data_IF_147730694414
#
_entry.id   IF_147730694414
#
_cell.length_a   1.000
_cell.length_b   1.000
_cell.length_c   1.000
_cell.angle_alpha   90.00
_cell.angle_beta   90.00
_cell.angle_gamma   90.00
#
_symmetry.space_group_name_H-M   'P 1'
#
loop_
_entity.id
_entity.type
_entity.pdbx_description
1 polymer ?
#
# COMPACT_ATOMS: atom_id res chain seq x y z
N UNK A 1 7.46 -21.48 10.21
CA UNK A 1 8.02 -20.09 9.86
C UNK A 1 6.57 -19.52 9.24
N UNK A 2 5.82 -20.02 8.63
CA UNK A 2 4.57 -19.87 7.86
C UNK A 2 3.87 -19.06 8.89
N UNK A 3 3.38 -19.57 9.76
CA UNK A 3 2.63 -18.85 11.22
C UNK A 3 3.11 -17.50 11.15
N UNK A 4 4.45 -17.28 11.38
CA UNK A 4 5.17 -15.63 11.76
C UNK A 4 4.73 -15.45 9.95
N UNK A 5 5.08 -15.81 8.88
CA UNK A 5 4.85 -15.06 8.03
C UNK A 5 3.43 -14.69 7.47
N UNK A 6 2.20 -15.43 7.96
CA UNK A 6 0.83 -15.13 7.75
C UNK A 6 0.40 -14.10 9.02
N UNK A 7 0.82 -14.21 9.65
CA UNK A 7 0.60 -12.89 10.99
C UNK A 7 1.05 -11.74 10.28
N UNK A 8 2.22 -11.32 9.91
CA UNK A 8 3.34 -11.08 9.17
C UNK A 8 2.54 -9.90 8.29
N UNK A 9 2.23 -10.71 7.49
CA UNK A 9 1.23 -10.55 5.59
C UNK A 9 -0.16 -9.99 6.36
N UNK A 10 -0.49 -10.61 7.39
CA UNK A 10 -2.22 -10.10 7.94
C UNK A 10 -2.02 -8.95 8.58
N UNK A 11 -1.20 -8.59 9.12
CA UNK A 11 -0.73 -7.06 10.03
C UNK A 11 -0.89 -6.08 8.71
N UNK A 12 0.42 -6.47 8.01
CA UNK A 12 0.27 -5.36 6.76
C UNK A 12 -0.71 -4.90 6.10
N UNK A 13 -1.40 -6.26 5.57
CA UNK A 13 -2.11 -6.06 4.91
C UNK A 13 -3.66 -5.00 5.66
N UNK A 14 -3.78 -5.81 6.48
CA UNK A 14 -4.99 -5.00 7.63
C UNK A 14 -4.81 -3.33 7.57
N UNK A 15 -3.72 -2.48 7.33
CA UNK A 15 -3.25 -1.39 6.84
C UNK A 15 -4.24 -0.83 6.00
N UNK A 16 -3.95 -1.78 5.04
CA UNK A 16 -4.23 -1.43 3.76
C UNK A 16 -5.92 -1.43 3.21
N UNK A 17 -6.31 -2.91 3.51
CA UNK A 17 -7.48 -2.83 3.35
C UNK A 17 -8.16 -1.39 4.67
N UNK A 18 -8.34 -1.61 5.59
CA UNK A 18 -8.69 -0.43 6.21
C UNK A 18 -8.31 1.05 5.08
N UNK A 19 -7.53 0.95 5.07
CA UNK A 19 -7.32 2.59 3.80
C UNK A 19 -8.03 2.49 2.59
N UNK A 20 -8.13 1.18 2.43
CA UNK A 20 -8.66 1.27 1.10
C UNK A 20 -10.50 1.50 1.09
N UNK A 21 -11.09 0.72 2.17
CA UNK A 21 -12.37 0.93 2.85
C UNK A 21 -12.27 2.40 3.59
N UNK A 22 -11.38 3.11 4.21
CA UNK A 22 -11.37 4.90 4.09
C UNK A 22 -11.81 5.84 3.00
N UNK A 23 -10.90 5.23 1.90
CA UNK A 23 -11.06 5.95 0.77
C UNK A 23 -12.91 6.15 0.13
N UNK A 24 -13.25 5.09 0.36
CA UNK A 24 -14.71 4.83 -0.47
C UNK A 24 -15.36 5.28 0.51
N UNK A 25 -15.56 5.16 1.70
CA UNK A 25 -16.46 5.56 3.20
C UNK A 25 -15.82 7.28 3.22
N UNK A 26 -14.96 8.10 2.88
CA UNK A 26 -14.64 8.96 3.26
C UNK A 26 -14.56 9.97 1.86
N UNK A 27 -14.63 9.43 1.00
CA UNK A 27 -14.65 9.89 -0.54
C UNK A 27 -14.53 11.43 -0.60
N UNK A 28 -15.78 11.81 -0.21
CA UNK A 28 -15.70 13.50 -0.11
C UNK A 28 -15.05 14.33 -0.10
N UNK A 29 -14.65 13.65 1.61
CA UNK A 29 -13.28 14.53 2.53
C UNK A 29 -12.37 14.33 1.81
N UNK A 30 -11.53 13.22 1.52
CA UNK A 30 -10.36 12.99 0.84
C UNK A 30 -10.59 13.38 -0.28
N UNK A 31 -11.29 14.04 -1.23
CA UNK A 31 -11.19 14.59 -2.90
C UNK A 31 -11.13 15.76 -2.22
N UNK A 32 -11.83 16.25 -1.28
CA UNK A 32 -11.48 17.88 -0.54
C UNK A 32 -10.20 18.19 0.00
N UNK A 33 -9.51 17.28 0.38
CA UNK A 33 -7.76 17.17 0.97
C UNK A 33 -7.21 17.07 -0.13
N UNK A 34 -7.36 16.15 -1.29
CA UNK A 34 -6.85 16.04 -2.69
C UNK A 34 -6.59 17.40 -3.84
N UNK A 35 -7.75 18.34 -3.43
CA UNK A 35 -7.96 19.11 -4.04
C UNK A 35 -7.37 20.11 -3.28
N UNK A 36 -6.84 20.54 -2.18
CA UNK A 36 -5.93 21.39 -1.66
C UNK A 36 -4.92 20.68 -1.55
N UNK A 37 -4.49 19.60 -1.69
CA UNK A 37 -3.07 19.16 -2.50
C UNK A 37 -3.10 19.30 -3.49
N UNK A 38 -3.67 19.62 -4.13
CA UNK A 38 -3.62 20.32 -5.81
C UNK A 38 -3.54 18.99 -6.92
N UNK A 39 -3.98 17.97 -6.40
CA UNK A 39 -3.52 16.59 -7.49
C UNK A 39 -4.88 16.48 -8.70
N UNK A 40 -4.57 16.32 -9.57
CA UNK A 40 -5.47 16.29 -10.88
C UNK A 40 -5.96 15.61 -11.15
N UNK A 41 -7.54 15.54 -11.17
CA UNK A 41 -8.55 14.45 -11.55
C UNK A 41 -8.92 14.02 -10.07
N UNK A 42 -8.43 14.84 -8.37
CA UNK A 42 -8.77 14.66 -7.46
C UNK A 42 -8.92 13.37 -7.04
N UNK A 43 -10.73 13.50 -7.44
CA UNK A 43 -11.83 12.48 -6.75
C UNK A 43 -11.84 10.86 -7.51
N UNK A 44 -10.75 11.16 -8.65
CA UNK A 44 -10.41 9.97 -9.47
C UNK A 44 -9.06 9.33 -8.81
N UNK A 45 -8.77 10.48 -8.53
CA UNK A 45 -7.18 9.78 -8.06
C UNK A 45 -7.82 9.07 -6.46
N UNK A 46 -8.61 9.60 -5.52
CA UNK A 46 -9.03 8.74 -4.47
C UNK A 46 -10.03 7.42 -4.57
N UNK A 47 -10.44 7.47 -5.90
CA UNK A 47 -11.17 6.10 -5.87
C UNK A 47 -10.29 4.34 -6.02
N UNK A 48 -9.11 5.34 -7.57
CA UNK A 48 -7.93 4.71 -7.72
C UNK A 48 -6.82 4.28 -6.81
N UNK A 49 -6.60 5.39 -5.74
CA UNK A 49 -5.89 4.58 -4.69
C UNK A 49 -6.65 3.75 -3.87
N UNK A 50 -8.46 3.85 -3.48
CA UNK A 50 -8.47 3.13 -2.35
C UNK A 50 -9.24 1.80 -2.92
N UNK A 51 -9.01 2.17 -4.20
CA UNK A 51 -9.25 0.42 -5.12
C UNK A 51 -7.98 -0.48 -4.99
N UNK A 52 -6.79 0.26 -5.41
CA UNK A 52 -5.73 -0.29 -5.24
C UNK A 52 -4.81 -1.09 -4.02
N UNK A 53 -5.52 -0.36 -2.81
CA UNK A 53 -5.23 0.01 -1.11
C UNK A 53 -6.39 -1.76 -0.73
N UNK A 54 -7.53 -1.71 -1.42
CA UNK A 54 -8.20 -2.55 -1.35
C UNK A 54 -7.93 -3.80 -1.60
N UNK A 55 -7.59 -3.97 -3.26
CA UNK A 55 -7.13 -5.31 -3.52
C UNK A 55 -5.88 -5.75 -3.65
N UNK A 56 -4.89 -4.66 -3.38
CA UNK A 56 -4.15 -5.10 -3.16
C UNK A 56 -3.26 -5.87 -1.69
N UNK A 57 -4.54 -5.24 -0.68
CA UNK A 57 -4.27 -5.45 0.68
C UNK A 57 -4.93 -7.16 1.29
N UNK A 58 -6.21 -7.37 -0.34
CA UNK A 58 -6.69 -8.30 -0.28
C UNK A 58 -5.79 -9.94 -0.71
N UNK A 59 -5.41 -8.94 -1.50
CA UNK A 59 -4.27 -10.61 -2.24
C UNK A 59 -3.45 -10.59 -1.67
N UNK A 60 -2.70 -10.00 -0.81
CA UNK A 60 -1.56 -10.39 0.45
C UNK A 60 -2.27 -11.33 1.58
N UNK A 61 -3.23 -10.64 1.69
CA UNK A 61 -3.74 -11.33 3.23
C UNK A 61 -3.98 -12.57 2.94
N UNK A 62 -5.02 -13.17 1.79
CA UNK A 62 -5.28 -14.09 1.53
C UNK A 62 -4.68 -15.02 0.51
N UNK A 63 -3.13 -14.76 0.27
CA UNK A 63 -2.01 -15.03 -0.44
C UNK A 63 -2.49 -15.86 -2.25
N UNK A 64 -3.31 -14.57 -2.53
CA UNK A 64 -3.37 -14.48 -4.01
C UNK A 64 -2.65 -13.16 -4.73
N UNK A 65 -1.88 -13.73 -5.90
CA UNK A 65 -1.09 -12.75 -6.01
C UNK A 65 -0.84 -11.69 -5.52
N UNK A 66 0.27 -11.87 -4.84
CA UNK A 66 1.09 -11.34 -3.64
C UNK A 66 1.88 -10.17 -4.40
N UNK A 67 2.52 -10.92 -5.27
CA UNK A 67 3.21 -10.00 -6.73
C UNK A 67 2.81 -8.62 -7.12
N UNK A 68 1.45 -8.99 -7.68
CA UNK A 68 0.73 -7.73 -8.13
C UNK A 68 -0.26 -7.23 -6.96
N UNK A 69 -0.44 -7.42 -5.66
CA UNK A 69 -1.24 -6.98 -4.86
C UNK A 69 0.01 -5.87 -4.19
N UNK A 70 1.10 -6.94 -3.88
CA UNK A 70 2.65 -5.41 -3.54
C UNK A 70 2.34 -4.20 -4.29
N UNK A 71 2.68 -4.46 -5.73
CA UNK A 71 2.61 -3.63 -6.39
C UNK A 71 2.24 -2.48 -7.10
N UNK A 72 0.99 -3.00 -6.26
CA UNK A 72 -0.45 -1.85 -6.25
C UNK A 72 -0.67 -1.47 -4.86
N UNK A 73 -0.01 -1.58 -3.60
CA UNK A 73 0.87 -1.18 -2.56
C UNK A 73 1.48 -0.19 -2.93
N UNK A 74 2.78 -0.71 -3.29
CA UNK A 74 4.33 0.05 -3.71
C UNK A 74 4.18 1.32 -4.20
N UNK A 75 3.09 1.30 -5.48
CA UNK A 75 3.31 2.49 -6.22
C UNK A 75 2.33 3.32 -5.59
N UNK A 76 1.09 2.83 -4.94
CA UNK A 76 0.27 3.77 -4.48
C UNK A 76 0.62 4.63 -3.07
N UNK A 77 1.22 4.00 -2.17
CA UNK A 77 1.82 4.35 -1.29
C UNK A 77 3.46 5.57 -1.54
N UNK A 78 4.14 4.88 -2.71
CA UNK A 78 5.10 5.81 -2.60
C UNK A 78 5.07 7.44 -3.43
N UNK A 79 3.83 6.94 -4.22
CA UNK A 79 2.90 8.38 -4.71
C UNK A 79 2.65 9.36 -4.04
N UNK A 80 1.83 8.74 -2.97
CA UNK A 80 1.43 9.15 -1.94
C UNK A 80 2.21 10.31 -0.78
N UNK A 81 3.04 9.34 -0.60
CA UNK A 81 4.55 9.79 0.19
C UNK A 81 4.98 11.28 -0.69
N UNK A 82 5.05 10.90 -1.85
CA UNK A 82 5.97 12.14 -2.38
C UNK A 82 4.82 13.31 -2.66
N UNK A 83 3.27 13.14 -3.02
CA UNK A 83 2.21 13.62 -3.39
C UNK A 83 1.52 14.45 -2.04
N UNK A 84 1.16 13.95 -1.35
CA UNK A 84 0.47 14.21 -0.05
C UNK A 84 1.44 14.81 1.08
N UNK A 85 2.49 14.66 1.20
CA UNK A 85 3.34 13.86 2.71
C UNK A 85 4.65 14.68 2.04
N UNK A 86 4.78 15.95 0.76
CA UNK A 86 5.90 16.68 1.29
C UNK A 86 6.54 17.93 1.83
N UNK A 87 7.06 17.11 2.91
CA UNK A 87 7.48 17.49 4.08
C UNK A 87 8.49 18.91 4.35
N UNK A 88 9.27 18.50 3.09
CA UNK A 88 10.00 20.09 2.27
C UNK A 88 9.57 20.95 1.64
N UNK A 89 8.20 21.22 1.41
CA UNK A 89 7.48 21.80 1.58
C UNK A 89 6.76 22.86 2.78
N UNK A 90 7.27 22.35 3.80
CA UNK A 90 6.42 23.19 4.82
C UNK A 90 7.11 23.91 5.41
N UNK A 91 7.21 24.99 6.25
CA UNK A 91 7.90 26.14 6.47
C UNK A 91 7.45 25.95 8.27
N UNK A 92 6.08 25.50 8.80
CA UNK A 92 5.76 25.32 10.47
C UNK A 92 6.41 23.89 10.75
N UNK A 93 7.22 24.65 12.02
CA UNK A 93 8.33 23.22 12.64
C UNK A 93 6.99 22.17 12.70
N UNK A 94 6.38 22.06 13.08
CA UNK A 94 4.90 21.15 13.64
C UNK A 94 4.90 20.47 12.21
N UNK A 95 4.10 21.33 11.52
CA UNK A 95 3.48 20.29 10.33
C UNK A 95 4.92 19.62 9.48
N UNK A 96 6.04 20.38 9.67
CA UNK A 96 7.04 19.75 8.99
C UNK A 96 7.52 18.00 9.47
N UNK A 97 7.27 18.65 10.84
CA UNK A 97 7.97 17.12 11.30
C UNK A 97 6.97 16.08 11.27
N UNK A 98 5.97 16.24 11.04
CA UNK A 98 4.30 15.49 11.04
C UNK A 98 4.51 14.61 9.55
N UNK A 99 4.82 15.74 8.82
CA UNK A 99 4.61 15.56 7.09
C UNK A 99 5.75 14.52 6.88
N UNK A 100 7.25 15.10 7.90
CA UNK A 100 8.22 14.15 7.49
C UNK A 100 7.94 12.61 7.93
N UNK A 101 7.47 12.63 9.17
CA UNK A 101 7.25 11.21 9.86
C UNK A 101 6.32 10.31 8.87
N UNK A 102 4.97 11.16 8.15
CA UNK A 102 4.42 10.43 7.27
C UNK A 102 4.84 9.95 5.66
N UNK A 103 5.76 10.92 5.52
CA UNK A 103 6.47 10.15 4.30
C UNK A 103 7.47 9.62 4.55
N UNK A 104 8.41 9.01 5.40
CA UNK A 104 8.96 8.60 6.07
C UNK A 104 8.33 6.57 6.17
N UNK A 105 6.94 7.30 6.93
CA UNK A 105 5.93 5.40 6.83
C UNK A 105 5.71 5.38 5.67
N UNK A 106 5.21 6.18 4.51
CA UNK A 106 5.17 5.45 2.83
C UNK A 106 5.85 4.98 2.07
N UNK A 107 7.52 5.12 2.63
CA UNK A 107 8.27 5.10 1.94
C UNK A 107 8.85 3.56 2.62
N UNK A 108 8.74 3.40 3.73
CA UNK A 108 8.61 2.15 4.55
C UNK A 108 8.27 0.99 3.89
N UNK A 109 6.68 1.66 4.14
CA UNK A 109 5.83 0.22 3.68
C UNK A 109 6.08 0.50 2.09
N UNK A 110 6.42 1.39 1.44
CA UNK A 110 6.60 0.97 -0.01
C UNK A 110 7.54 -0.05 -0.38
N UNK A 111 9.04 0.51 0.36
CA UNK A 111 9.95 -0.25 0.35
C UNK A 111 9.98 -1.84 0.70
N UNK A 112 8.99 -2.08 2.09
CA UNK A 112 8.57 -3.54 2.44
C UNK A 112 7.60 -4.70 1.15
N UNK A 113 7.01 -3.62 0.67
CA UNK A 113 6.06 -3.59 -0.55
C UNK A 113 6.86 -4.36 -1.75
N UNK A 114 7.63 -3.55 -2.14
CA UNK A 114 8.52 -3.88 -2.69
C UNK A 114 9.68 -4.85 -2.62
N UNK A 115 10.05 -5.20 -1.54
CA UNK A 115 10.61 -6.82 -0.99
C UNK A 115 9.78 -7.47 -0.71
N UNK A 116 8.41 -7.46 -0.52
CA UNK A 116 7.40 -8.73 -1.03
C UNK A 116 7.51 -8.82 -2.31
N UNK A 117 7.23 -8.28 -3.19
CA UNK A 117 7.24 -7.97 -4.47
C UNK A 117 8.55 -8.95 -5.12
N UNK A 118 9.57 -8.79 -4.63
CA UNK A 118 11.02 -9.18 -5.49
C UNK A 118 10.82 -10.66 -5.05
N UNK A 119 10.67 -11.17 -3.85
CA UNK A 119 10.77 -12.20 -3.37
C UNK A 119 9.81 -13.34 -3.86
N UNK A 120 8.43 -12.88 -4.10
CA UNK A 120 7.53 -13.23 -5.06
C UNK A 120 8.07 -13.54 -6.27
N UNK A 121 7.79 -12.61 -7.13
CA UNK A 121 8.26 -12.22 -8.55
C UNK A 121 9.46 -13.58 -8.70
N UNK A 122 10.62 -13.53 -8.14
CA UNK A 122 11.70 -14.40 -8.38
C UNK A 122 11.73 -16.00 -7.47
N UNK A 123 10.50 -16.22 -7.09
CA UNK A 123 10.33 -17.94 -6.61
C UNK A 123 11.17 -17.95 -5.71
N UNK A 124 11.77 -17.06 -4.85
CA UNK A 124 12.62 -17.09 -3.78
C UNK A 124 11.82 -17.50 -2.63
N UNK A 125 10.64 -17.03 -2.78
CA UNK A 125 10.04 -17.59 -1.51
C UNK A 125 8.48 -18.25 -2.54
N UNK A 126 8.28 -19.78 -1.90
CA UNK A 126 6.99 -20.59 -2.79
C UNK A 126 6.38 -20.37 -2.23
N UNK A 127 4.82 -20.52 -2.89
CA UNK A 127 3.48 -21.02 -1.90
C UNK A 127 3.87 -21.40 -0.33
N UNK A 128 4.28 -22.74 -0.61
CA UNK A 128 4.38 -23.56 0.77
C UNK A 128 4.93 -22.41 1.46
N UNK A 129 6.36 -21.77 1.44
CA UNK A 129 6.95 -20.92 2.53
C UNK A 129 5.98 -19.70 2.69
N UNK A 130 5.29 -19.41 1.76
CA UNK A 130 4.18 -18.49 2.21
C UNK A 130 3.05 -18.32 3.13
N UNK A 131 3.19 -19.93 3.25
CA UNK A 131 2.11 -20.56 4.55
C UNK A 131 0.40 -20.55 3.38
N UNK A 132 -0.77 -20.76 4.51
CA UNK A 132 -2.16 -20.94 3.58
C UNK A 132 -2.52 -20.03 2.74
N UNK A 133 -2.54 -20.06 1.64
CA UNK A 133 -2.76 -19.14 0.54
C UNK A 133 -3.87 -19.78 -0.22
N UNK A 134 -4.56 -18.88 -0.87
CA UNK A 134 -5.79 -19.27 -2.39
C UNK A 134 -4.92 -19.26 -3.36
N UNK A 135 -5.07 -20.15 -4.58
CA UNK A 135 -4.58 -20.38 -5.32
C UNK A 135 -3.04 -20.25 -5.93
N UNK A 136 -2.36 -19.33 -6.70
CA UNK A 136 -1.41 -19.17 -7.20
C UNK A 136 -0.76 -17.50 -6.36
N UNK A 137 0.51 -17.52 -5.69
CA UNK A 137 0.96 -16.63 -4.70
C UNK A 137 1.79 -15.86 -5.79
N UNK A 138 2.26 -15.70 -7.04
CA UNK A 138 2.57 -15.64 -8.07
C UNK A 138 1.52 -15.28 -9.40
N UNK A 139 1.53 -13.98 -9.49
CA UNK A 139 0.58 -13.40 -11.12
C UNK A 139 1.65 -12.96 -12.60
N UNK A 140 3.07 -12.75 -11.77
CA UNK A 140 4.23 -12.53 -13.32
C UNK A 140 4.49 -13.87 -13.22
N UNK A 141 4.87 -14.81 -12.61
CA UNK A 141 5.59 -16.17 -13.26
C UNK A 141 4.41 -17.44 -12.38
N UNK A 142 4.37 -18.06 -13.68
CA UNK A 142 4.04 -19.12 -13.55
C UNK A 142 4.35 -20.59 -13.41
#
# INVERSE_FOLDING_TARGET
MDVVTLIGRLLFAALFIGSGIGHFAKLEAMTGYAKYKKLPAAKFGVLISGLFFLLGGIYIAIGLWVDLGALLIAITVILAGIIFHAYWKETDATAKMNEQIAFNKDLALGGAALILFALIASGTISGSDFGPHVGNISFFSK
#
